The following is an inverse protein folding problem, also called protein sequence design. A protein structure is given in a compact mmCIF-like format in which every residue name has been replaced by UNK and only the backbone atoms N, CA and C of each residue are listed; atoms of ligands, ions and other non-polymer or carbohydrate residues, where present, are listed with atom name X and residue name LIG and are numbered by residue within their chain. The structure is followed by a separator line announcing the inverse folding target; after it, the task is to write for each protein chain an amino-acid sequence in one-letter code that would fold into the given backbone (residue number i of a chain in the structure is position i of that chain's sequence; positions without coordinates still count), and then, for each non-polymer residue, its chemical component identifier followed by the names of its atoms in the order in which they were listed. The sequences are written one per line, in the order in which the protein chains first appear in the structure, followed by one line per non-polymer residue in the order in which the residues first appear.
data_IF_237439759321
#
_entry.id   IF_237439759321
#
_cell.length_a   1.000
_cell.length_b   1.000
_cell.length_c   1.000
_cell.angle_alpha   90.00
_cell.angle_beta   90.00
_cell.angle_gamma   90.00
#
_symmetry.space_group_name_H-M   'P 1'
#
loop_
_entity.id
_entity.type
_entity.pdbx_description
1 polymer ?
#
# COMPACT_ATOMS: atom_id res chain seq x y z
N UNK A 1 -7.40 7.61 -11.47
CA UNK A 1 -6.41 8.51 -10.46
C UNK A 1 -5.45 7.93 -10.16
N UNK A 2 -5.60 6.74 -8.90
CA UNK A 2 -4.47 5.35 -8.32
C UNK A 2 -3.72 4.82 -9.63
N UNK A 3 -4.46 4.92 -10.98
CA UNK A 3 -3.78 3.84 -11.49
C UNK A 3 -2.10 4.75 -12.37
N UNK A 4 -2.92 5.97 -12.52
CA UNK A 4 -2.33 6.85 -13.46
C UNK A 4 -0.57 6.94 -12.25
N UNK A 5 -1.05 6.93 -11.06
CA UNK A 5 0.20 7.08 -9.45
C UNK A 5 1.16 5.91 -9.56
N UNK A 6 0.48 4.32 -10.22
CA UNK A 6 0.99 3.33 -10.16
C UNK A 6 2.18 3.13 -11.56
N UNK A 7 1.55 3.99 -12.53
CA UNK A 7 2.50 3.92 -13.86
C UNK A 7 3.17 4.53 -13.67
N UNK A 8 3.53 5.83 -13.23
CA UNK A 8 4.43 6.87 -13.12
C UNK A 8 5.78 6.08 -11.94
N UNK A 9 5.22 5.28 -11.23
CA UNK A 9 5.75 4.14 -10.14
C UNK A 9 6.96 3.52 -10.80
N UNK A 10 5.79 2.81 -11.72
CA UNK A 10 6.41 1.62 -12.37
C UNK A 10 7.55 2.01 -13.77
N UNK A 11 6.95 2.86 -14.32
CA UNK A 11 7.59 3.78 -15.17
C UNK A 11 9.16 4.65 -15.04
N UNK A 12 9.48 5.01 -13.63
CA UNK A 12 9.99 6.42 -13.35
C UNK A 12 11.29 5.64 -12.15
N UNK A 13 10.42 5.33 -11.40
CA UNK A 13 10.69 4.52 -9.78
C UNK A 13 11.16 3.27 -9.39
N UNK A 14 10.55 2.46 -10.09
CA UNK A 14 10.30 0.98 -9.43
C UNK A 14 11.06 0.53 -10.60
N UNK A 15 11.95 -0.59 -9.87
CA UNK A 15 12.72 -1.85 -10.97
C UNK A 15 11.96 -2.98 -10.59
N UNK A 16 12.22 -3.66 -11.99
CA UNK A 16 11.32 -5.18 -12.15
C UNK A 16 12.39 -5.91 -12.16
N UNK A 17 13.10 -6.55 -11.62
CA UNK A 17 13.95 -7.56 -11.15
C UNK A 17 13.47 -8.64 -11.95
N UNK A 18 13.91 -9.09 -13.43
CA UNK A 18 14.22 -10.72 -14.61
C UNK A 18 14.58 -11.57 -13.63
N UNK A 19 13.92 -12.58 -13.81
CA UNK A 19 13.97 -14.05 -13.44
C UNK A 19 13.47 -14.79 -14.17
N UNK A 20 13.94 -16.39 -13.97
CA UNK A 20 13.69 -17.39 -14.58
C UNK A 20 12.23 -18.76 -13.82
N UNK A 21 11.21 -18.59 -13.85
CA UNK A 21 10.97 -19.82 -13.38
C UNK A 21 10.61 -20.79 -14.57
N UNK A 22 11.61 -22.11 -14.67
CA UNK A 22 11.18 -22.91 -16.01
C UNK A 22 11.36 -22.20 -16.99
N UNK A 23 10.42 -22.04 -17.95
CA UNK A 23 10.86 -22.11 -19.43
C UNK A 23 10.62 -20.21 -18.94
N UNK A 24 9.38 -19.84 -18.27
CA UNK A 24 8.80 -18.64 -18.25
C UNK A 24 9.67 -17.33 -17.81
N UNK A 25 9.73 -16.29 -18.71
CA UNK A 25 10.48 -14.89 -17.58
C UNK A 25 9.36 -14.30 -17.20
N UNK A 26 10.01 -14.36 -15.37
CA UNK A 26 8.95 -13.18 -14.91
C UNK A 26 9.70 -11.94 -13.93
N UNK A 27 8.96 -10.99 -14.35
CA UNK A 27 9.16 -9.73 -14.42
C UNK A 27 8.34 -9.17 -13.04
N UNK A 28 8.63 -9.38 -11.65
CA UNK A 28 7.96 -8.85 -10.46
C UNK A 28 7.85 -7.42 -10.75
N UNK A 29 6.94 -6.43 -10.18
CA UNK A 29 7.44 -5.39 -9.53
C UNK A 29 8.03 -5.35 -8.16
N UNK A 30 8.95 -4.68 -7.59
CA UNK A 30 9.63 -4.55 -6.77
C UNK A 30 8.71 -4.21 -5.21
N UNK A 31 8.07 -3.66 -5.40
CA UNK A 31 6.78 -3.47 -4.84
C UNK A 31 5.67 -3.78 -5.29
N UNK A 32 4.68 -4.76 -5.01
CA UNK A 32 3.47 -5.62 -5.35
C UNK A 32 2.49 -4.64 -5.73
N UNK A 33 1.82 -4.82 -6.73
CA UNK A 33 0.69 -3.72 -7.66
C UNK A 33 -0.53 -2.81 -6.19
N UNK A 34 -0.73 -5.00 -5.50
CA UNK A 34 -2.14 -4.72 -4.82
C UNK A 34 -1.29 -3.75 -3.30
N UNK A 35 -0.20 -4.53 -3.02
CA UNK A 35 0.01 -3.30 -1.79
C UNK A 35 -0.05 -1.56 -1.67
N UNK A 36 1.01 -1.00 -3.14
CA UNK A 36 0.65 0.72 -3.47
C UNK A 36 -0.77 0.26 -3.76
N UNK A 37 -1.63 0.06 -4.29
CA UNK A 37 -2.86 0.55 -4.76
C UNK A 37 -3.69 0.72 -3.04
N UNK A 38 -3.83 -0.06 -2.29
CA UNK A 38 -4.17 -0.45 -0.88
C UNK A 38 -3.79 0.92 0.54
N UNK A 39 -2.82 1.05 0.30
CA UNK A 39 -1.41 1.92 0.73
C UNK A 39 -2.12 3.46 0.13
N UNK A 40 -2.22 3.58 -1.10
CA UNK A 40 -2.60 4.80 -2.20
C UNK A 40 -4.08 4.97 -1.39
N UNK A 41 -5.25 4.02 -1.58
CA UNK A 41 -6.36 3.87 -0.81
C UNK A 41 -6.84 4.70 0.47
N UNK A 42 -5.65 4.07 1.43
CA UNK A 42 -5.66 4.17 2.48
C UNK A 42 -5.10 5.20 2.79
N UNK A 43 -4.28 6.16 2.56
CA UNK A 43 -3.99 7.80 2.77
C UNK A 43 -4.65 8.37 1.59
N UNK A 44 -6.03 8.45 1.03
CA UNK A 44 -6.76 9.08 0.82
C UNK A 44 -7.88 9.04 1.63
N UNK A 45 -8.55 8.02 2.13
CA UNK A 45 -9.87 7.39 2.82
C UNK A 45 -9.65 8.18 4.19
N UNK A 46 -7.89 7.88 4.82
CA UNK A 46 -7.67 8.62 6.01
C UNK A 46 -7.25 9.88 6.57
N UNK A 47 -6.80 10.32 4.69
CA UNK A 47 -7.07 12.11 5.25
C UNK A 47 -7.20 12.83 6.03
N UNK A 48 -6.83 13.56 7.08
CA UNK A 48 -7.31 14.73 7.68
C UNK A 48 -8.44 15.62 6.56
N UNK A 49 -7.94 16.24 5.58
CA UNK A 49 -8.88 16.87 4.75
C UNK A 49 -8.59 18.40 5.19
N UNK A 50 -8.33 18.74 6.86
CA UNK A 50 -8.21 20.21 6.84
C UNK A 50 -6.38 19.79 7.14
N UNK A 51 -5.82 20.63 6.10
CA UNK A 51 -3.90 20.60 5.84
C UNK A 51 -3.60 20.20 4.81
N UNK A 52 -2.37 19.73 4.67
CA UNK A 52 -1.62 19.58 3.84
C UNK A 52 -1.84 18.18 2.92
N UNK A 53 -1.37 18.60 1.41
CA UNK A 53 -1.38 16.98 0.60
C UNK A 53 -0.52 16.14 1.39
N UNK A 54 -1.63 14.88 0.78
CA UNK A 54 -0.58 13.41 0.73
C UNK A 54 1.02 13.87 -0.23
N UNK A 55 1.86 13.17 0.76
CA UNK A 55 3.28 13.35 0.03
C UNK A 55 3.53 12.02 0.05
N UNK A 56 4.04 11.58 -0.81
CA UNK A 56 4.35 10.45 -1.25
C UNK A 56 6.30 10.82 -1.98
N UNK A 57 7.20 10.34 -1.11
CA UNK A 57 8.99 10.16 -1.29
C UNK A 57 9.58 8.97 -1.32
N UNK A 58 9.91 8.70 -2.86
CA UNK A 58 10.67 7.73 -3.28
C UNK A 58 11.76 7.68 -3.21
N UNK A 59 12.76 6.45 -2.33
CA UNK A 59 14.20 6.36 -2.27
C UNK A 59 14.27 5.03 -2.99
N UNK A 60 15.69 4.93 -3.04
CA UNK A 60 16.80 3.79 -3.51
C UNK A 60 15.83 2.63 -2.73
N UNK A 61 15.37 2.64 -1.03
CA UNK A 61 15.30 1.03 -0.74
C UNK A 61 14.12 1.24 -0.23
N UNK A 62 12.48 2.52 -0.07
CA UNK A 62 11.58 2.52 0.17
C UNK A 62 11.27 3.42 -0.98
N UNK A 63 9.57 3.38 -0.54
CA UNK A 63 8.59 4.88 -0.37
C UNK A 63 7.96 4.81 0.69
N UNK A 64 8.23 6.03 1.05
CA UNK A 64 7.14 6.46 2.22
C UNK A 64 5.92 7.51 1.71
N UNK A 65 5.20 7.03 1.97
CA UNK A 65 3.62 7.74 1.50
C UNK A 65 3.03 8.23 2.74
N UNK A 66 3.13 9.63 3.21
CA UNK A 66 2.47 10.03 4.27
C UNK A 66 1.40 11.33 3.99
N UNK A 67 0.46 11.50 5.12
CA UNK A 67 -0.75 12.27 5.31
C UNK A 67 -0.86 13.12 6.62
N UNK A 68 -1.45 13.97 6.66
CA UNK A 68 -1.78 14.21 8.12
C UNK A 68 -2.60 13.72 8.33
N UNK A 69 -2.62 12.80 9.94
CA UNK A 69 -3.88 12.08 10.86
C UNK A 69 -3.26 11.24 11.80
N UNK A 70 -3.77 11.35 12.66
CA UNK A 70 -3.32 9.97 14.15
C UNK A 70 -3.81 9.04 13.83
N UNK A 71 -3.39 7.35 14.64
CA UNK A 71 -4.73 6.37 14.58
C UNK A 71 -6.05 7.30 15.43
N UNK A 72 -7.14 6.82 15.42
CA UNK A 72 -7.80 6.74 16.43
C UNK A 72 -7.27 6.55 17.75
N UNK A 73 -7.81 7.23 18.79
CA UNK A 73 -7.54 7.28 19.89
C UNK A 73 -7.95 5.71 20.80
N UNK A 74 -9.02 4.90 20.62
CA UNK A 74 -8.75 3.77 20.61
C UNK A 74 -8.33 2.56 19.84
N UNK A 75 -7.07 3.14 19.41
CA UNK A 75 -6.58 1.96 18.51
C UNK A 75 -4.90 2.06 18.68
N UNK A 76 -4.40 1.10 18.81
CA UNK A 76 -3.16 0.81 19.06
C UNK A 76 -2.70 0.46 17.91
N UNK A 77 -0.94 -0.11 17.86
CA UNK A 77 -0.78 -0.41 16.09
C UNK A 77 -0.61 -1.67 16.80
N UNK A 78 -0.62 -3.03 17.68
CA UNK A 78 -1.31 -4.43 17.73
C UNK A 78 -2.72 -4.34 17.25
N UNK A 79 -3.49 -3.84 17.15
CA UNK A 79 -4.80 -3.51 17.04
C UNK A 79 -5.02 -3.68 15.69
N UNK A 80 -4.15 -2.13 15.30
CA UNK A 80 -3.91 -2.05 13.40
C UNK A 80 -3.23 -3.36 12.64
N UNK A 81 -2.66 -4.23 13.45
CA UNK A 81 -1.76 -5.11 12.98
C UNK A 81 -2.86 -6.39 12.88
N UNK A 82 -3.49 -6.35 13.76
CA UNK A 82 -4.81 -7.53 14.24
C UNK A 82 -6.12 -7.68 13.09
N UNK A 83 -7.01 -8.22 13.71
CA UNK A 83 -8.33 -8.17 12.65
C UNK A 83 -9.39 -7.03 13.34
N UNK A 84 -9.16 -5.98 12.82
CA UNK A 84 -10.56 -4.74 12.89
C UNK A 84 -11.25 -4.27 12.34
N UNK A 85 -12.06 -4.02 12.18
CA UNK A 85 -12.75 -2.97 11.73
C UNK A 85 -12.40 -1.97 11.19
N UNK A 86 -12.80 -1.57 9.95
CA UNK A 86 -12.31 -0.42 9.63
C UNK A 86 -12.50 0.63 9.65
N UNK A 87 -11.99 2.04 10.51
CA UNK A 87 -12.79 3.05 11.30
C UNK A 87 -12.20 4.62 10.20
N UNK A 88 -12.90 4.35 9.56
CA UNK A 88 -12.54 5.76 8.45
C UNK A 88 -12.66 6.56 8.68
N UNK A 89 -11.74 8.15 8.93
CA UNK A 89 -12.39 9.39 9.36
C UNK A 89 -13.39 10.12 8.55
N UNK A 90 -13.07 9.84 7.27
CA UNK A 90 -14.28 9.78 5.96
C UNK A 90 -15.18 9.40 5.85
N UNK A 91 -16.40 9.13 6.23
CA UNK A 91 -17.13 8.14 6.12
C UNK A 91 -17.98 8.50 4.68
N UNK A 92 -18.26 9.29 4.53
CA UNK A 92 -18.23 9.66 2.95
C UNK A 92 -17.90 8.84 2.14
N UNK A 93 -16.23 9.65 1.66
CA UNK A 93 -14.97 8.59 1.03
C UNK A 93 -14.76 7.35 1.32
N UNK A 94 -14.66 7.00 2.17
CA UNK A 94 -14.79 5.11 2.67
C UNK A 94 -16.13 4.69 2.03
N UNK A 95 -16.84 4.86 2.33
CA UNK A 95 -18.25 4.68 1.72
C UNK A 95 -18.50 4.37 -0.08
N UNK A 96 -18.02 5.91 -0.99
CA UNK A 96 -17.46 5.69 -1.91
C UNK A 96 -16.88 4.84 -2.64
N UNK A 97 -15.58 4.42 -1.92
CA UNK A 97 -14.75 3.98 -2.51
C UNK A 97 -14.84 2.26 -1.95
N UNK A 98 -15.93 1.93 -1.12
CA UNK A 98 -16.17 0.85 -0.75
C UNK A 98 -17.64 0.58 -1.96
N UNK A 99 -18.27 1.46 -2.68
CA UNK A 99 -19.56 1.02 -3.19
C UNK A 99 -19.03 0.58 -4.43
N UNK A 100 -17.64 1.51 -4.82
CA UNK A 100 -17.13 1.31 -6.24
C UNK A 100 -16.71 0.05 -6.44
N UNK A 101 -15.96 -0.43 -5.32
CA UNK A 101 -14.72 -1.69 -5.05
C UNK A 101 -13.91 -1.40 -4.99
N UNK A 102 -13.17 -0.27 -4.85
CA UNK A 102 -12.01 0.29 -4.61
C UNK A 102 -11.38 0.08 -2.94
N UNK A 103 -12.01 -0.20 -2.21
CA UNK A 103 -12.08 -0.90 -0.87
C UNK A 103 -12.72 -1.75 -0.26
N UNK A 104 -11.91 -2.39 0.80
CA UNK A 104 -12.75 -3.84 1.77
C UNK A 104 -13.04 -2.81 2.81
N UNK A 105 -13.86 -3.11 3.40
CA UNK A 105 -15.16 -2.21 4.88
C UNK A 105 -13.91 -3.23 6.07
N UNK A 106 -13.19 -4.48 6.41
CA UNK A 106 -13.00 -5.39 6.88
C UNK A 106 -11.21 -4.90 7.84
N UNK A 107 -10.88 -3.85 7.46
CA UNK A 107 -9.86 -3.33 8.10
C UNK A 107 -8.34 -4.27 7.68
N UNK A 108 -8.53 -5.39 7.03
CA UNK A 108 -7.41 -5.81 6.75
C UNK A 108 -6.10 -5.68 5.58
N UNK A 109 -6.63 -3.97 5.10
CA UNK A 109 -5.30 -3.59 3.93
C UNK A 109 -4.23 -3.61 4.61
N UNK A 110 -3.95 -3.25 5.90
CA UNK A 110 -2.78 -2.98 6.39
C UNK A 110 -2.00 -3.56 6.69
N UNK A 111 -2.92 -5.31 7.08
CA UNK A 111 -2.22 -6.36 7.08
C UNK A 111 -1.86 -7.11 5.58
N UNK A 112 -2.69 -6.76 4.45
CA UNK A 112 -2.18 -7.23 3.56
C UNK A 112 -0.79 -6.90 3.14
N UNK A 113 -0.63 -5.07 3.05
CA UNK A 113 0.11 -4.34 2.94
C UNK A 113 1.33 -5.55 3.77
N UNK A 114 1.52 -5.30 4.84
CA UNK A 114 2.67 -5.98 6.02
C UNK A 114 2.70 -7.19 5.32
N UNK A 115 2.34 -7.97 4.78
CA UNK A 115 2.58 -9.76 4.49
C UNK A 115 3.19 -9.28 3.28
N UNK A 116 2.87 -8.86 2.65
CA UNK A 116 3.54 -8.12 1.08
C UNK A 116 5.05 -8.26 1.46
N UNK A 117 4.71 -7.38 2.35
CA UNK A 117 6.39 -5.98 2.39
C UNK A 117 7.41 -7.54 3.14
N UNK A 118 6.66 -8.33 4.12
CA UNK A 118 7.97 -9.26 4.19
C UNK A 118 7.84 -10.32 3.60
N UNK A 119 7.24 -10.94 2.62
CA UNK A 119 7.51 -12.18 1.83
C UNK A 119 8.31 -11.28 0.52
N UNK A 120 8.40 -10.55 -0.11
CA UNK A 120 9.40 -9.79 -0.68
C UNK A 120 10.39 -9.53 -0.16
N UNK A 121 10.70 -9.29 1.35
CA UNK A 121 12.11 -9.08 1.68
C UNK A 121 12.89 -10.70 1.55
N UNK A 122 12.05 -11.52 1.92
CA UNK A 122 12.29 -12.59 1.91
C UNK A 122 13.15 -13.45 0.50
N UNK A 123 12.04 -12.96 0.11
CA UNK A 123 12.46 -13.40 -1.86
C UNK A 123 13.17 -12.70 -2.61
N UNK A 124 13.98 -11.51 -2.08
CA UNK A 124 15.31 -11.35 -2.47
C UNK A 124 16.47 -11.71 -1.76
N UNK A 125 16.13 -12.20 -0.71
CA UNK A 125 17.63 -12.67 0.15
C UNK A 125 17.81 -14.58 -0.57
N UNK A 126 16.72 -14.56 -1.07
CA UNK A 126 17.25 -16.03 -1.96
C UNK A 126 18.25 -15.73 -3.54
N UNK A 127 18.32 -14.66 -4.01
CA UNK A 127 19.48 -14.72 -4.70
C UNK A 127 20.34 -13.98 -4.63
N UNK A 128 21.24 -14.25 -3.77
CA UNK A 128 23.07 -14.05 -3.79
C UNK A 128 23.28 -14.93 -2.78
N UNK A 129 23.57 -16.64 -3.70
CA UNK A 129 24.66 -16.94 -3.44
C UNK A 129 24.60 -18.13 -5.27
#
# INVERSE_FOLDING_TARGET
MTDRVIEVLKSKYLISPVHYEGLQRIEPLEIPEDALRESLFNSIVHKLYTGVHIQMKVYNDRIRLWNPGTLPESMTIEQLLGDHASQPRNRLIAETFYRTGFIESWGRGIHKIYKVYDESRTSQTGVYK
#
